data_IF_701418754711
#
_entry.id   IF_701418754711
#
_cell.length_a   1.000
_cell.length_b   1.000
_cell.length_c   1.000
_cell.angle_alpha   90.00
_cell.angle_beta   90.00
_cell.angle_gamma   90.00
#
_symmetry.space_group_name_H-M   'P 1'
#
loop_
_entity.id
_entity.type
_entity.pdbx_description
1 polymer ?
#
# COMPACT_ATOMS: atom_id res chain seq x y z
N UNK A 1 -62.70 42.05 -19.84
CA UNK A 1 -61.57 41.44 -20.14
C UNK A 1 -61.48 40.04 -20.09
N UNK A 2 -61.98 38.92 -20.81
CA UNK A 2 -61.63 37.69 -20.97
C UNK A 2 -60.95 37.65 -22.45
N UNK A 3 -60.41 35.93 -22.39
CA UNK A 3 -59.67 35.51 -23.48
C UNK A 3 -58.13 35.98 -23.56
N UNK A 4 -57.19 34.51 -23.86
CA UNK A 4 -57.69 33.46 -24.87
C UNK A 4 -56.24 32.56 -23.94
N UNK A 5 -57.03 30.83 -24.22
CA UNK A 5 -56.73 29.61 -24.65
C UNK A 5 -56.25 29.51 -26.54
N UNK A 6 -55.08 28.96 -26.58
CA UNK A 6 -55.12 28.74 -27.98
C UNK A 6 -53.78 27.83 -27.94
N UNK A 7 -53.31 26.72 -28.50
CA UNK A 7 -53.94 25.73 -29.38
C UNK A 7 -53.06 24.86 -30.01
N UNK A 8 -53.52 23.45 -29.75
CA UNK A 8 -52.73 22.79 -30.75
C UNK A 8 -52.34 22.28 -31.89
N UNK A 9 -50.93 21.82 -32.17
CA UNK A 9 -51.38 20.33 -33.37
C UNK A 9 -50.90 20.72 -34.69
N UNK A 10 -49.70 19.82 -35.04
CA UNK A 10 -49.21 18.88 -35.86
C UNK A 10 -49.21 19.39 -37.29
N UNK A 11 -47.79 18.94 -38.26
CA UNK A 11 -48.18 18.13 -39.43
C UNK A 11 -46.11 17.98 -39.50
N UNK A 12 -45.65 17.01 -39.63
CA UNK A 12 -45.12 15.63 -40.37
C UNK A 12 -45.26 16.24 -42.15
N UNK A 13 -43.96 16.00 -42.43
CA UNK A 13 -43.88 16.00 -43.73
C UNK A 13 -41.88 15.20 -43.61
N UNK A 14 -41.42 14.41 -43.53
CA UNK A 14 -41.02 13.30 -44.29
C UNK A 14 -39.72 13.61 -45.30
N UNK A 15 -38.64 12.93 -45.42
CA UNK A 15 -37.99 12.89 -46.36
C UNK A 15 -36.57 11.90 -46.28
N UNK A 16 -36.54 10.84 -46.62
CA UNK A 16 -35.87 9.76 -46.92
C UNK A 16 -34.04 9.44 -45.64
N UNK A 17 -33.77 8.30 -45.30
CA UNK A 17 -32.51 8.15 -44.94
C UNK A 17 -31.48 7.52 -45.95
N UNK A 18 -30.34 8.07 -45.77
CA UNK A 18 -29.81 6.61 -45.61
C UNK A 18 -29.10 6.25 -44.25
N UNK A 19 -29.60 5.03 -43.73
CA UNK A 19 -28.79 3.92 -42.93
C UNK A 19 -27.01 3.88 -43.22
N UNK A 20 -26.91 4.45 -41.94
CA UNK A 20 -25.32 4.25 -41.07
C UNK A 20 -25.59 3.17 -39.86
N UNK A 21 -25.56 2.25 -40.28
CA UNK A 21 -25.62 1.05 -39.09
C UNK A 21 -24.62 1.62 -37.90
N UNK A 22 -25.09 2.16 -36.70
CA UNK A 22 -24.15 2.51 -35.62
C UNK A 22 -24.25 0.97 -34.68
N UNK A 23 -23.04 0.35 -35.49
CA UNK A 23 -22.60 -0.68 -34.35
C UNK A 23 -22.28 -0.74 -33.19
N UNK A 24 -23.17 -0.82 -32.38
CA UNK A 24 -23.13 -0.89 -30.98
C UNK A 24 -21.75 -2.04 -30.74
N UNK A 25 -20.89 -1.08 -30.36
CA UNK A 25 -19.88 -1.27 -29.66
C UNK A 25 -20.30 -1.47 -27.92
N UNK A 26 -20.00 -2.55 -27.47
CA UNK A 26 -19.88 -3.12 -26.04
C UNK A 26 -19.81 -2.52 -25.38
N UNK A 27 -20.57 -1.70 -24.60
CA UNK A 27 -20.10 -1.12 -23.48
C UNK A 27 -18.92 -1.71 -22.49
N UNK A 28 -18.20 -1.29 -22.77
CA UNK A 28 -16.85 -2.02 -21.42
C UNK A 28 -17.66 -1.72 -20.16
N UNK A 29 -17.77 -3.21 -19.60
CA UNK A 29 -18.35 -3.45 -17.89
C UNK A 29 -16.72 -2.56 -17.51
N UNK A 30 -17.71 -1.34 -16.74
CA UNK A 30 -16.59 -0.73 -15.26
C UNK A 30 -16.21 -1.61 -14.71
N UNK A 31 -15.09 -1.80 -14.45
CA UNK A 31 -14.28 -2.90 -13.25
C UNK A 31 -14.79 -2.34 -11.88
N UNK A 32 -15.65 -3.14 -11.45
CA UNK A 32 -16.49 -2.90 -10.21
C UNK A 32 -15.16 -3.34 -9.35
N UNK A 33 -15.16 -2.13 -7.87
CA UNK A 33 -13.63 -2.12 -6.93
C UNK A 33 -14.07 -3.19 -6.08
N UNK A 34 -13.52 -3.37 -5.53
CA UNK A 34 -13.84 -4.14 -4.08
C UNK A 34 -14.74 -3.73 -2.96
N UNK A 35 -14.71 -2.56 -2.98
CA UNK A 35 -14.99 -1.85 -2.04
C UNK A 35 -16.67 -1.78 -2.83
N UNK A 36 -16.89 -1.64 -4.02
CA UNK A 36 -18.33 -1.47 -4.79
C UNK A 36 -18.95 -3.07 -4.63
N UNK A 37 -17.83 -3.96 -4.91
CA UNK A 37 -18.41 -5.49 -4.67
C UNK A 37 -19.23 -5.37 -3.05
N UNK A 38 -18.05 -5.22 -2.19
CA UNK A 38 -18.78 -5.45 -0.81
C UNK A 38 -19.82 -4.65 -0.46
N UNK A 39 -19.85 -2.96 -1.32
CA UNK A 39 -20.97 -3.08 -1.15
C UNK A 39 -22.53 -3.34 -1.76
N UNK A 40 -22.29 -3.94 -2.60
CA UNK A 40 -23.40 -4.40 -3.47
C UNK A 40 -23.45 -6.01 -2.85
N UNK A 41 -22.93 -6.66 -1.78
CA UNK A 41 -23.07 -7.79 -1.38
C UNK A 41 -23.61 -7.74 0.40
N UNK A 42 -23.28 -6.57 0.62
CA UNK A 42 -24.11 -6.27 1.80
C UNK A 42 -25.11 -5.50 1.93
N UNK A 43 -25.72 -5.00 0.77
CA UNK A 43 -26.98 -3.98 0.51
C UNK A 43 -26.85 -2.77 0.92
N UNK A 44 -25.42 -2.24 0.92
CA UNK A 44 -24.63 -0.69 1.32
C UNK A 44 -25.35 0.13 0.13
N UNK A 45 -25.58 1.58 0.61
CA UNK A 45 -25.93 2.42 -0.27
C UNK A 45 -24.66 2.58 -1.17
N UNK A 46 -23.90 3.64 -2.41
CA UNK A 46 -22.94 3.55 -3.01
C UNK A 46 -22.43 4.64 -1.99
N UNK A 47 -21.24 4.22 -2.41
CA UNK A 47 -19.97 5.42 -1.41
C UNK A 47 -20.29 5.10 0.84
N UNK A 48 -20.85 4.11 0.92
CA UNK A 48 -20.98 3.93 2.41
C UNK A 48 -20.00 3.46 3.24
N UNK A 49 -19.11 2.47 2.38
CA UNK A 49 -17.72 1.75 2.82
C UNK A 49 -16.49 3.00 2.56
N UNK A 50 -16.51 3.68 1.58
CA UNK A 50 -15.68 4.78 1.68
C UNK A 50 -15.73 6.23 2.80
N UNK A 51 -17.20 6.00 3.13
CA UNK A 51 -17.61 7.01 4.49
C UNK A 51 -16.56 6.49 5.77
N UNK A 52 -17.03 5.04 6.00
CA UNK A 52 -16.33 4.18 6.75
C UNK A 52 -14.65 4.36 6.71
N UNK A 53 -14.07 4.14 5.63
CA UNK A 53 -12.56 4.47 5.24
C UNK A 53 -12.54 5.69 5.86
N UNK A 54 -12.75 6.35 5.53
CA UNK A 54 -12.69 8.02 5.99
C UNK A 54 -12.91 8.08 7.17
N UNK A 55 -13.22 7.90 8.12
CA UNK A 55 -13.52 7.82 9.46
C UNK A 55 -12.43 7.12 10.09
N UNK A 56 -12.26 6.06 9.78
CA UNK A 56 -10.89 4.75 9.95
C UNK A 56 -9.50 5.32 9.68
N UNK A 57 -9.35 6.60 8.53
CA UNK A 57 -8.17 7.37 8.27
C UNK A 57 -7.98 8.13 9.37
N UNK A 58 -8.89 9.07 9.78
CA UNK A 58 -8.62 10.13 10.91
C UNK A 58 -7.88 9.23 11.96
N UNK A 59 -8.75 8.23 12.42
CA UNK A 59 -8.16 7.70 13.64
C UNK A 59 -6.70 6.94 13.07
N UNK A 60 -6.54 6.26 11.87
CA UNK A 60 -5.36 5.65 11.86
C UNK A 60 -3.92 6.47 11.97
N UNK A 61 -4.44 8.08 11.43
CA UNK A 61 -4.00 9.35 11.36
C UNK A 61 -3.53 9.61 12.86
N UNK A 62 -4.39 9.38 13.22
CA UNK A 62 -4.00 10.53 14.89
C UNK A 62 -3.15 9.59 15.63
N UNK A 63 -3.86 8.30 15.57
CA UNK A 63 -2.68 7.25 15.95
C UNK A 63 -1.45 6.99 15.85
N UNK A 64 -1.57 6.80 14.63
CA UNK A 64 -0.10 7.32 13.86
C UNK A 64 0.82 7.83 14.60
N UNK A 65 0.10 9.28 14.37
CA UNK A 65 1.14 10.77 14.72
C UNK A 65 1.39 10.89 16.50
N UNK A 66 0.58 10.19 16.76
CA UNK A 66 0.86 9.59 18.88
C UNK A 66 1.81 9.07 18.82
N UNK A 67 1.80 7.98 18.30
CA UNK A 67 3.35 6.74 18.27
C UNK A 67 4.13 7.12 17.50
N UNK A 68 4.12 7.96 16.61
CA UNK A 68 5.34 8.07 15.51
C UNK A 68 5.45 9.70 15.61
N UNK A 69 5.68 10.67 16.47
CA UNK A 69 5.29 12.00 16.37
C UNK A 69 6.54 12.11 15.81
N UNK A 70 7.75 11.90 15.92
CA UNK A 70 9.17 11.54 15.64
C UNK A 70 9.27 11.87 14.21
N UNK A 71 8.49 10.80 13.45
CA UNK A 71 8.43 11.34 11.72
C UNK A 71 8.02 12.01 10.99
N UNK A 72 7.19 12.94 11.92
CA UNK A 72 6.99 14.42 11.28
C UNK A 72 7.76 15.71 11.49
N UNK A 73 9.33 15.43 12.03
CA UNK A 73 9.76 16.55 12.30
C UNK A 73 10.47 17.34 11.15
N UNK A 74 10.24 18.40 11.04
CA UNK A 74 10.94 19.20 9.94
C UNK A 74 9.97 18.85 8.80
N UNK A 75 9.14 18.05 8.61
CA UNK A 75 7.70 17.66 7.52
C UNK A 75 6.51 18.54 7.65
N UNK A 76 6.39 19.80 7.80
CA UNK A 76 5.30 20.80 7.54
C UNK A 76 4.17 20.54 6.36
N UNK A 77 4.55 20.38 5.46
CA UNK A 77 3.75 20.16 4.03
C UNK A 77 3.21 18.88 4.38
N UNK A 78 3.74 18.11 4.70
CA UNK A 78 2.94 16.14 5.24
C UNK A 78 2.11 16.43 6.33
N UNK A 79 2.09 16.91 7.56
CA UNK A 79 2.04 17.04 8.48
C UNK A 79 0.24 18.20 8.16
N UNK A 80 0.47 19.60 7.52
CA UNK A 80 -0.39 20.28 6.80
C UNK A 80 -1.28 19.45 6.15
N UNK A 81 -0.80 18.41 4.78
CA UNK A 81 -1.68 18.06 4.09
C UNK A 81 -2.65 16.87 4.72
N UNK A 82 -2.34 16.56 5.90
CA UNK A 82 -3.11 15.56 6.68
C UNK A 82 -4.21 16.42 7.57
N UNK A 83 -3.61 17.65 8.25
CA UNK A 83 -4.41 18.30 9.04
C UNK A 83 -5.51 18.63 7.71
N UNK A 84 -5.77 19.05 6.56
CA UNK A 84 -6.35 19.51 5.72
C UNK A 84 -7.37 19.03 5.36
N UNK A 85 -7.03 17.36 5.35
CA UNK A 85 -7.95 16.12 4.87
C UNK A 85 -8.69 15.45 6.01
N UNK A 86 -7.78 15.86 7.22
CA UNK A 86 -8.91 15.76 8.43
C UNK A 86 -10.35 16.69 8.64
N UNK A 87 -10.04 17.82 8.45
CA UNK A 87 -10.79 18.61 8.59
C UNK A 87 -11.87 18.41 7.20
N UNK A 88 -11.11 18.26 6.01
CA UNK A 88 -12.74 18.29 5.21
C UNK A 88 -13.41 16.66 5.02
N UNK A 89 -12.70 15.86 5.59
CA UNK A 89 -12.85 14.61 6.44
C UNK A 89 -14.46 14.96 7.27
N UNK A 90 -14.30 15.67 8.08
CA UNK A 90 -14.96 16.04 9.34
C UNK A 90 -16.00 17.10 9.06
N UNK A 91 -15.65 17.99 8.13
CA UNK A 91 -16.63 18.71 7.32
C UNK A 91 -18.04 17.77 6.79
N UNK A 92 -17.33 16.63 6.24
CA UNK A 92 -18.13 15.69 5.12
C UNK A 92 -18.84 15.42 6.08
N UNK A 93 -19.02 14.89 7.86
CA UNK A 93 -19.63 14.02 8.51
C UNK A 93 -20.58 15.27 9.39
N UNK A 94 -20.70 16.87 9.59
CA UNK A 94 -21.33 17.35 10.25
C UNK A 94 -22.61 17.31 10.03
N UNK A 95 -23.29 16.94 8.57
CA UNK A 95 -24.55 17.02 8.84
C UNK A 95 -25.13 15.22 8.83
N UNK A 96 -24.82 13.95 8.48
CA UNK A 96 -25.23 12.89 8.49
C UNK A 96 -25.83 12.39 10.10
N UNK A 97 -24.89 12.45 11.27
CA UNK A 97 -25.52 12.03 12.38
C UNK A 97 -25.14 12.67 13.80
N UNK A 98 -25.54 12.54 14.80
CA UNK A 98 -25.52 13.07 16.65
C UNK A 98 -23.81 12.90 16.78
N UNK A 99 -23.69 11.14 16.57
CA UNK A 99 -22.18 11.15 17.00
C UNK A 99 -21.27 11.80 16.07
N UNK A 100 -21.61 11.63 14.66
CA UNK A 100 -21.08 12.46 13.87
C UNK A 100 -20.73 14.08 14.66
N UNK A 101 -21.41 14.86 14.88
CA UNK A 101 -21.84 15.88 15.05
C UNK A 101 -20.80 16.36 17.09
N UNK A 102 -20.55 14.65 17.71
CA UNK A 102 -20.38 14.90 18.94
C UNK A 102 -18.68 14.69 18.65
N UNK A 103 -18.39 13.87 17.47
CA UNK A 103 -16.81 13.56 17.09
C UNK A 103 -16.30 15.01 16.53
N UNK A 104 -16.89 15.77 15.65
CA UNK A 104 -17.02 17.42 15.44
C UNK A 104 -16.18 17.78 16.26
N UNK A 105 -17.39 18.01 17.25
CA UNK A 105 -17.23 19.04 18.63
C UNK A 105 -15.60 18.23 19.68
N UNK A 106 -15.95 17.59 19.82
CA UNK A 106 -14.46 16.67 20.04
C UNK A 106 -13.18 17.29 19.50
N UNK A 107 -13.25 16.84 18.23
CA UNK A 107 -11.88 17.60 17.54
C UNK A 107 -11.55 18.96 18.00
N UNK A 108 -12.56 19.82 18.10
CA UNK A 108 -12.51 21.11 17.75
C UNK A 108 -11.87 21.27 19.68
N UNK A 109 -12.75 21.15 20.56
CA UNK A 109 -12.86 21.34 21.98
C UNK A 109 -11.48 20.23 22.86
N UNK A 110 -11.42 19.20 21.68
CA UNK A 110 -9.70 19.14 22.45
C UNK A 110 -8.63 20.12 21.62
N UNK A 111 -8.69 20.22 20.56
CA UNK A 111 -8.06 21.26 20.13
C UNK A 111 -6.74 20.55 19.51
N UNK A 112 -7.27 19.14 18.55
CA UNK A 112 -6.21 17.96 18.21
C UNK A 112 -5.18 19.02 17.58
N UNK A 113 -5.72 20.04 16.50
CA UNK A 113 -4.76 20.31 15.61
C UNK A 113 -3.35 21.40 15.94
N UNK A 114 -4.05 21.82 17.11
CA UNK A 114 -3.15 22.53 18.10
C UNK A 114 -2.12 21.73 18.87
N UNK A 115 -3.23 20.40 19.24
CA UNK A 115 -1.99 19.32 19.61
C UNK A 115 -0.70 18.98 18.94
N UNK A 116 -1.32 18.27 18.00
CA UNK A 116 -0.10 17.81 16.43
C UNK A 116 0.92 19.32 16.11
N UNK A 117 0.27 20.59 16.30
CA UNK A 117 1.50 21.85 16.24
C UNK A 117 2.63 21.75 17.16
N UNK A 118 1.87 21.27 18.57
CA UNK A 118 2.70 21.57 20.05
C UNK A 118 3.46 20.34 20.05
N UNK A 119 3.24 19.22 19.41
CA UNK A 119 3.78 18.00 20.08
C UNK A 119 5.24 18.11 18.57
N UNK A 120 5.17 18.45 17.38
CA UNK A 120 5.70 18.62 16.37
C UNK A 120 6.62 19.58 16.63
N UNK A 121 6.55 20.71 17.14
CA UNK A 121 7.22 21.73 17.63
C UNK A 121 8.28 21.65 18.34
N UNK A 122 7.75 20.45 19.55
CA UNK A 122 7.98 20.26 20.50
C UNK A 122 9.37 19.29 19.87
N UNK A 123 8.74 17.82 19.20
CA UNK A 123 9.73 16.77 18.62
C UNK A 123 11.26 17.50 17.70
N UNK A 124 10.82 19.10 17.24
CA UNK A 124 11.77 19.40 16.43
C UNK A 124 12.46 20.50 17.61
N UNK A 125 12.30 20.98 18.31
CA UNK A 125 13.22 21.65 19.62
C UNK A 125 13.89 20.35 20.09
N UNK A 126 13.37 19.25 20.96
CA UNK A 126 14.11 18.06 20.95
C UNK A 126 15.10 17.23 20.01
N UNK A 127 15.05 17.71 19.19
CA UNK A 127 15.55 16.97 17.84
C UNK A 127 17.14 17.52 17.45
N UNK A 128 16.65 18.75 17.61
CA UNK A 128 17.87 20.19 17.76
C UNK A 128 18.88 20.13 18.79
N UNK A 129 18.67 20.02 19.84
CA UNK A 129 19.11 19.66 21.43
C UNK A 129 20.02 18.62 21.27
N UNK A 130 19.47 17.23 20.33
CA UNK A 130 20.42 15.92 20.09
C UNK A 130 21.11 16.25 18.63
N UNK A 131 21.47 17.19 18.46
CA UNK A 131 22.29 17.96 16.99
C UNK A 131 21.53 17.30 15.78
N UNK A 132 20.09 17.66 15.43
CA UNK A 132 19.28 17.53 14.14
C UNK A 132 18.95 18.55 13.78
N UNK A 133 19.31 19.70 13.36
CA UNK A 133 19.11 21.20 13.06
C UNK A 133 18.27 21.09 11.83
N UNK A 134 18.23 20.22 10.84
CA UNK A 134 17.18 20.31 9.73
C UNK A 134 17.09 19.20 9.45
N UNK A 135 16.44 18.80 8.36
CA UNK A 135 15.74 17.56 7.80
C UNK A 135 16.88 17.01 6.84
N UNK A 136 16.86 15.53 7.37
CA UNK A 136 17.64 14.66 6.95
C UNK A 136 17.56 14.62 5.29
N UNK A 137 16.60 14.72 4.68
CA UNK A 137 16.60 15.04 3.33
C UNK A 137 17.20 16.17 2.52
N UNK A 138 17.40 17.28 3.64
CA UNK A 138 18.29 18.53 3.03
C UNK A 138 19.42 18.19 3.08
N UNK A 139 19.75 17.48 4.38
CA UNK A 139 20.93 17.52 4.73
C UNK A 139 22.29 16.23 3.65
N UNK A 140 21.43 15.23 3.01
CA UNK A 140 21.58 14.18 2.32
C UNK A 140 21.54 15.10 1.19
N UNK A 141 20.68 15.62 0.44
CA UNK A 141 20.41 16.21 -0.82
C UNK A 141 21.94 16.98 -0.71
N UNK A 142 21.89 17.90 0.07
CA UNK A 142 23.44 19.04 0.23
C UNK A 142 24.69 17.95 0.00
N UNK A 143 24.74 16.70 0.95
CA UNK A 143 25.97 16.45 0.81
C UNK A 143 26.07 15.24 -0.58
N UNK A 144 25.02 15.04 -1.06
CA UNK A 144 24.95 14.44 -2.46
C UNK A 144 25.24 15.62 -3.81
N UNK A 145 24.80 17.43 -3.54
CA UNK A 145 25.57 18.02 -4.33
C UNK A 145 26.99 18.13 -3.98
N UNK A 146 27.18 18.12 -3.23
CA UNK A 146 28.53 18.25 -2.48
C UNK A 146 29.86 17.57 -3.71
N UNK A 147 28.90 16.23 -3.36
CA UNK A 147 29.59 15.24 -4.13
C UNK A 147 29.57 15.22 -5.64
N UNK A 148 28.39 15.45 -5.96
CA UNK A 148 28.14 15.53 -7.49
C UNK A 148 29.13 16.43 -8.36
N UNK A 149 29.30 17.40 -7.54
CA UNK A 149 30.11 18.77 -8.01
C UNK A 149 31.53 18.71 -8.74
N UNK A 150 32.23 17.82 -7.99
CA UNK A 150 33.50 16.92 -8.30
C UNK A 150 33.29 16.26 -9.25
N UNK A 151 32.36 15.21 -9.17
CA UNK A 151 32.18 14.38 -10.47
C UNK A 151 32.04 15.09 -11.70
N UNK A 152 30.89 15.94 -11.66
CA UNK A 152 30.26 16.60 -12.64
C UNK A 152 31.81 17.23 -14.00
N UNK A 153 32.60 18.27 -12.89
CA UNK A 153 34.09 18.76 -13.21
C UNK A 153 34.97 17.82 -14.31
N UNK A 154 35.07 16.73 -12.89
CA UNK A 154 35.93 15.60 -13.88
C UNK A 154 35.14 15.12 -15.33
N UNK A 155 34.17 14.74 -15.71
CA UNK A 155 33.19 14.18 -16.41
C UNK A 155 33.57 15.28 -17.29
N UNK A 156 33.29 16.88 -17.35
CA UNK A 156 33.91 17.74 -18.52
C UNK A 156 35.62 17.91 -18.87
N UNK A 157 36.07 17.45 -17.79
CA UNK A 157 37.83 17.50 -17.72
C UNK A 157 37.89 16.51 -19.04
N UNK A 158 37.49 15.85 -18.70
CA UNK A 158 37.78 14.25 -19.81
C UNK A 158 37.51 14.14 -21.00
N UNK A 159 36.20 14.85 -21.10
CA UNK A 159 35.41 15.29 -22.71
C UNK A 159 36.50 15.93 -23.30
N UNK A 160 36.90 16.79 -22.70
CA UNK A 160 37.58 17.84 -23.13
C UNK A 160 38.62 17.95 -23.75
N UNK A 161 39.29 17.53 -22.73
CA UNK A 161 41.21 16.45 -23.62
C UNK A 161 40.69 15.60 -24.45
N UNK A 162 39.74 14.63 -24.61
CA UNK A 162 39.29 14.02 -25.83
C UNK A 162 40.53 12.43 -26.33
N UNK A 163 41.29 11.94 -25.10
CA UNK A 163 41.93 11.00 -25.38
C UNK A 163 41.45 9.89 -25.09
N UNK A 164 41.64 8.90 -26.11
CA UNK A 164 40.54 7.39 -26.05
C UNK A 164 41.17 6.89 -24.58
N UNK A 165 42.26 7.10 -23.96
CA UNK A 165 42.62 6.07 -22.64
C UNK A 165 41.36 6.90 -21.55
N UNK A 166 41.18 8.07 -21.80
CA UNK A 166 40.48 9.03 -20.77
C UNK A 166 38.99 7.92 -20.51
N UNK A 167 38.40 7.55 -21.60
CA UNK A 167 37.39 6.64 -21.32
C UNK A 167 37.24 5.37 -20.09
N UNK A 168 38.40 5.15 -20.64
CA UNK A 168 38.67 3.50 -19.19
C UNK A 168 39.11 3.91 -18.49
N UNK A 169 39.49 4.64 -18.37
CA UNK A 169 39.69 5.78 -16.44
C UNK A 169 38.95 5.86 -16.51
N UNK A 170 37.80 6.56 -17.10
CA UNK A 170 36.80 7.26 -16.43
C UNK A 170 35.83 6.44 -16.05
N UNK A 171 35.43 5.51 -16.50
CA UNK A 171 34.14 4.01 -16.42
C UNK A 171 34.77 3.63 -14.45
N UNK A 172 35.70 3.14 -14.49
CA UNK A 172 36.01 2.69 -12.68
C UNK A 172 35.88 3.92 -11.77
N UNK A 173 36.13 5.01 -12.23
CA UNK A 173 36.30 6.13 -11.02
C UNK A 173 34.71 6.55 -11.33
N UNK A 174 33.78 6.50 -12.17
CA UNK A 174 32.21 6.84 -12.12
C UNK A 174 31.72 5.76 -11.64
N UNK A 175 32.18 4.32 -11.50
CA UNK A 175 31.43 3.32 -10.75
C UNK A 175 31.90 3.20 -9.14
N UNK A 176 32.90 3.78 -9.30
CA UNK A 176 32.94 3.99 -7.34
C UNK A 176 32.17 5.36 -7.05
N UNK A 177 32.55 6.31 -7.94
CA UNK A 177 31.42 7.50 -7.24
C UNK A 177 30.15 7.23 -7.62
N UNK A 178 29.70 6.40 -7.95
CA UNK A 178 28.10 6.16 -7.99
C UNK A 178 27.54 5.11 -6.84
N UNK A 179 28.82 4.59 -6.14
CA UNK A 179 28.37 3.61 -5.11
C UNK A 179 28.46 4.43 -4.23
N UNK A 180 29.61 5.51 -3.83
CA UNK A 180 30.00 5.99 -2.82
C UNK A 180 29.09 7.46 -2.61
N UNK A 181 28.49 7.95 -3.19
CA UNK A 181 27.28 8.64 -3.42
C UNK A 181 26.13 8.35 -2.42
N UNK A 182 25.97 6.66 -2.47
CA UNK A 182 24.77 5.78 -1.74
C UNK A 182 25.07 6.24 -0.26
N UNK A 183 26.61 5.88 -0.14
CA UNK A 183 26.74 5.31 1.54
C UNK A 183 26.36 6.76 2.60
N UNK A 184 26.73 7.98 1.94
CA UNK A 184 26.16 8.98 3.02
C UNK A 184 24.84 9.15 3.02
N UNK A 185 23.76 8.90 2.36
CA UNK A 185 22.14 8.55 2.67
C UNK A 185 21.94 7.62 3.21
N UNK A 186 22.44 5.92 3.16
CA UNK A 186 22.59 5.20 4.49
C UNK A 186 22.44 5.75 5.75
N UNK A 187 24.12 6.16 5.62
CA UNK A 187 24.47 6.96 7.14
C UNK A 187 23.58 7.47 7.53
N UNK A 188 23.37 8.47 7.51
CA UNK A 188 22.18 9.40 8.08
C UNK A 188 20.83 8.74 8.18
N UNK A 189 20.59 8.24 7.02
CA UNK A 189 19.20 7.10 7.45
C UNK A 189 19.23 6.68 8.86
N UNK A 190 20.40 5.50 9.10
CA UNK A 190 20.30 4.43 9.77
C UNK A 190 20.31 5.44 11.56
N UNK A 191 21.11 6.41 11.36
CA UNK A 191 21.79 7.58 12.24
C UNK A 191 20.18 8.18 12.85
N UNK A 192 19.06 8.26 11.54
CA UNK A 192 18.12 8.77 11.95
C UNK A 192 16.68 7.97 12.64
N UNK A 193 17.05 6.67 12.45
CA UNK A 193 16.21 5.81 12.40
C UNK A 193 16.71 5.49 14.07
N UNK A 194 18.12 5.29 14.23
CA UNK A 194 18.89 5.08 15.85
C UNK A 194 18.43 6.31 16.87
N UNK A 195 18.60 7.55 16.27
CA UNK A 195 17.95 8.97 17.07
C UNK A 195 16.34 8.28 17.81
N UNK A 196 15.47 7.80 16.37
CA UNK A 196 14.03 8.05 16.90
C UNK A 196 13.12 6.82 17.66
N UNK A 197 14.54 5.84 17.73
CA UNK A 197 14.24 4.08 18.30
C UNK A 197 14.36 4.59 19.92
N UNK A 198 15.97 5.05 20.27
CA UNK A 198 16.61 5.88 21.72
C UNK A 198 15.76 6.80 22.11
N UNK A 199 14.77 7.49 21.73
CA UNK A 199 14.18 8.42 22.39
C UNK A 199 12.68 8.58 22.12
N UNK A 200 11.97 8.00 21.56
CA UNK A 200 11.31 7.84 21.39
C UNK A 200 10.53 7.80 22.71
N UNK A 201 10.26 6.64 23.66
CA UNK A 201 10.33 6.43 25.26
C UNK A 201 10.45 7.88 26.06
N UNK A 202 11.53 8.56 26.14
CA UNK A 202 11.80 10.04 26.72
C UNK A 202 10.80 10.94 26.25
N UNK A 203 10.68 11.03 25.00
CA UNK A 203 9.64 12.51 24.48
C UNK A 203 8.25 11.85 24.47
N UNK A 204 7.53 10.60 24.63
CA UNK A 204 6.40 10.34 24.89
C UNK A 204 6.56 10.46 26.52
N UNK A 205 7.20 10.18 27.56
CA UNK A 205 7.30 10.62 28.68
C UNK A 205 7.14 12.20 28.74
N UNK A 206 7.82 12.82 28.30
CA UNK A 206 7.67 14.49 28.77
C UNK A 206 6.02 15.40 27.81
N UNK A 207 5.69 14.19 27.13
CA UNK A 207 4.61 14.85 26.44
C UNK A 207 3.28 13.86 26.54
N UNK A 208 3.45 13.12 27.87
CA UNK A 208 2.16 12.35 27.86
C UNK A 208 0.74 12.82 27.55
N UNK A 209 0.32 13.90 28.57
CA UNK A 209 -0.54 14.43 28.82
C UNK A 209 -1.34 14.78 27.05
N UNK A 210 -0.52 15.43 26.48
CA UNK A 210 -0.97 16.10 24.89
C UNK A 210 -1.25 14.58 24.30
N UNK A 211 -0.34 13.71 24.39
CA UNK A 211 -0.43 11.95 23.67
C UNK A 211 -1.65 11.64 23.96
N UNK A 212 -2.14 11.44 25.32
CA UNK A 212 -3.44 11.10 25.53
C UNK A 212 -4.61 11.51 25.42
N UNK A 213 -4.47 12.81 25.17
CA UNK A 213 -5.77 13.73 24.48
C UNK A 213 -5.61 13.14 22.73
N UNK A 214 -4.85 12.90 22.30
CA UNK A 214 -4.64 12.18 20.93
C UNK A 214 -5.05 11.14 20.95
N UNK A 215 -4.92 9.71 21.78
CA UNK A 215 -5.24 9.04 21.99
C UNK A 215 -6.70 8.77 22.25
N UNK A 216 -6.83 9.60 23.40
CA UNK A 216 -8.45 9.89 23.64
C UNK A 216 -9.53 10.08 22.71
N UNK A 217 -9.00 11.08 21.29
CA UNK A 217 -9.64 11.44 20.32
C UNK A 217 -10.16 10.12 19.54
N UNK A 218 -8.32 9.35 19.16
CA UNK A 218 -8.49 8.29 18.34
C UNK A 218 -9.78 7.24 18.77
N UNK A 219 -9.59 7.04 20.09
CA UNK A 219 -11.08 6.64 20.73
C UNK A 219 -12.12 6.16 20.23
N UNK A 220 -12.67 7.85 20.44
CA UNK A 220 -13.87 8.34 20.08
C UNK A 220 -13.97 7.96 18.40
N UNK A 221 -13.08 8.53 17.75
CA UNK A 221 -13.28 7.86 16.38
C UNK A 221 -13.38 6.51 15.60
N UNK A 222 -12.69 5.69 16.42
CA UNK A 222 -12.99 4.08 16.32
C UNK A 222 -14.74 4.11 16.79
N UNK A 223 -15.04 4.41 17.86
CA UNK A 223 -16.39 4.06 18.61
C UNK A 223 -17.38 4.76 17.60
N UNK A 224 -17.27 5.86 17.19
CA UNK A 224 -18.13 6.57 16.18
C UNK A 224 -17.85 5.91 15.01
N UNK A 225 -16.74 5.17 14.38
CA UNK A 225 -16.88 4.21 13.36
C UNK A 225 -17.82 3.39 13.81
N UNK A 226 -17.50 2.50 14.89
CA UNK A 226 -17.84 1.44 15.44
C UNK A 226 -19.61 1.46 15.30
N UNK A 227 -20.42 2.79 15.89
CA UNK A 227 -21.50 2.28 15.71
C UNK A 227 -22.22 2.42 14.46
N UNK A 228 -21.54 3.54 13.37
CA UNK A 228 -22.03 3.34 11.72
C UNK A 228 -21.61 2.33 11.05
N UNK A 229 -20.98 1.48 11.71
CA UNK A 229 -21.02 0.19 10.90
C UNK A 229 -21.58 -0.92 11.41
N UNK A 230 -22.22 -0.85 13.06
CA UNK A 230 -23.65 -1.78 13.49
C UNK A 230 -25.07 -0.73 12.83
N UNK A 231 -25.07 0.26 12.54
CA UNK A 231 -26.04 0.86 11.88
C UNK A 231 -26.39 0.75 10.54
N UNK A 232 -25.27 0.19 9.74
CA UNK A 232 -25.28 -0.27 8.42
C UNK A 232 -25.16 -1.97 8.77
N UNK A 233 -25.75 -2.81 9.82
CA UNK A 233 -25.46 -4.06 9.80
C UNK A 233 -24.45 -4.18 9.37
N UNK A 234 -22.90 -4.05 8.94
CA UNK A 234 -22.34 -4.42 8.42
C UNK A 234 -21.08 -5.38 9.71
N UNK A 235 -20.92 -6.72 9.06
CA UNK A 235 -20.11 -7.54 10.51
C UNK A 235 -18.76 -6.67 10.50
N UNK A 236 -18.45 -6.59 12.05
CA UNK A 236 -17.35 -6.25 12.42
C UNK A 236 -16.05 -6.66 12.21
N UNK A 237 -16.08 -8.21 12.04
CA UNK A 237 -14.54 -8.74 11.42
C UNK A 237 -14.47 -8.92 9.97
N UNK A 238 -15.35 -8.28 9.48
CA UNK A 238 -15.01 -7.78 8.23
C UNK A 238 -14.16 -6.69 8.07
N UNK A 239 -13.95 -5.48 8.68
CA UNK A 239 -13.49 -5.03 9.01
C UNK A 239 -11.51 -4.87 9.55
N UNK A 240 -10.56 -4.99 8.81
CA UNK A 240 -9.11 -5.07 9.53
C UNK A 240 -8.63 -4.11 9.36
N UNK A 241 -7.64 -3.86 10.17
CA UNK A 241 -7.52 -2.16 9.72
C UNK A 241 -5.96 -2.01 10.75
N UNK A 242 -4.85 -1.38 10.87
CA UNK A 242 -3.72 -1.64 11.10
C UNK A 242 -3.69 0.30 12.33
N UNK A 243 -3.66 0.11 13.77
CA UNK A 243 -3.38 1.14 14.25
C UNK A 243 -1.76 0.91 15.19
N UNK A 244 -1.31 1.66 15.72
CA UNK A 244 0.14 1.31 16.25
C UNK A 244 -0.01 1.72 17.72
N UNK A 245 -1.00 1.53 18.18
CA UNK A 245 -1.69 1.17 19.91
C UNK A 245 -2.29 0.13 20.08
N UNK A 246 -2.98 -0.76 20.85
CA UNK A 246 -3.79 -1.56 21.06
C UNK A 246 -3.96 -0.99 22.32
N UNK A 247 -4.03 0.19 23.18
CA UNK A 247 -5.04 0.86 24.14
C UNK A 247 -6.13 0.77 24.49
N UNK A 248 -6.91 0.66 23.21
CA UNK A 248 -8.24 0.88 23.14
C UNK A 248 -9.23 -0.17 23.35
N UNK A 249 -10.53 0.32 23.90
CA UNK A 249 -11.36 -0.90 24.66
C UNK A 249 -12.07 -1.91 24.24
N UNK A 250 -12.11 -1.58 23.00
CA UNK A 250 -13.31 -1.69 21.60
C UNK A 250 -12.65 -2.50 20.47
N UNK A 251 -11.64 -2.93 20.81
CA UNK A 251 -10.62 -3.85 19.42
C UNK A 251 -10.52 -5.30 20.05
N UNK A 252 -10.70 -5.82 18.94
CA UNK A 252 -9.73 -7.37 19.03
C UNK A 252 -8.30 -7.48 18.08
N UNK A 253 -7.29 -7.66 18.66
CA UNK A 253 -6.27 -7.82 18.43
C UNK A 253 -5.86 -9.42 17.55
N UNK A 254 -5.46 -9.18 15.91
CA UNK A 254 -5.84 -10.51 15.51
C UNK A 254 -4.09 -11.12 15.47
N UNK A 255 -2.96 -10.00 15.11
CA UNK A 255 -1.87 -10.39 14.41
C UNK A 255 -0.73 -8.72 15.14
N UNK A 256 -0.10 -8.85 15.33
CA UNK A 256 1.22 -7.89 15.38
C UNK A 256 2.46 -7.77 14.58
N UNK A 257 2.75 -6.93 13.87
CA UNK A 257 4.06 -7.40 13.29
C UNK A 257 4.88 -5.77 13.44
N UNK A 258 6.26 -6.34 13.84
CA UNK A 258 7.09 -5.17 14.29
C UNK A 258 8.22 -4.97 13.03
N UNK A 259 8.50 -3.88 12.54
CA UNK A 259 9.17 -3.70 11.48
C UNK A 259 9.76 -2.26 11.64
N UNK A 260 11.14 -2.04 11.54
CA UNK A 260 12.04 -0.93 11.69
C UNK A 260 11.78 -0.13 13.26
N UNK A 261 11.86 -0.77 14.02
CA UNK A 261 11.10 -0.67 15.28
C UNK A 261 10.03 0.25 15.83
N UNK A 262 9.09 -0.19 14.47
CA UNK A 262 7.37 -0.29 14.97
C UNK A 262 6.66 -1.33 15.16
N UNK A 263 5.91 -1.06 16.16
CA UNK A 263 5.12 -2.33 16.14
C UNK A 263 3.26 -1.61 15.40
N UNK A 264 3.26 -2.61 14.60
CA UNK A 264 1.54 -2.81 13.91
C UNK A 264 0.63 -3.47 14.77
N UNK A 265 -0.44 -3.39 14.61
CA UNK A 265 -1.37 -4.27 14.64
C UNK A 265 -2.56 -4.58 14.11
N UNK A 266 -2.86 -5.42 13.67
CA UNK A 266 -3.63 -5.83 12.93
C UNK A 266 -5.08 -6.05 13.38
N UNK A 267 -5.79 -5.45 13.54
CA UNK A 267 -7.64 -5.19 14.68
C UNK A 267 -8.14 -5.30 13.52
N UNK A 268 -9.59 -5.57 14.34
CA UNK A 268 -10.61 -5.36 13.99
C UNK A 268 -11.86 -5.02 14.92
N UNK A 269 -12.79 -3.91 14.87
CA UNK A 269 -13.53 -3.81 16.19
C UNK A 269 -14.26 -4.92 17.02
N UNK A 270 -14.19 -4.83 18.49
CA UNK A 270 -14.85 -6.05 18.82
C UNK A 270 -16.65 -4.80 19.02
N UNK A 271 -17.77 -6.17 18.91
CA UNK A 271 -19.15 -5.92 19.01
C UNK A 271 -19.43 -5.23 20.87
N UNK A 272 -20.20 -4.38 20.98
CA UNK A 272 -20.38 -4.51 22.07
C UNK A 272 -21.39 -5.60 23.10
N UNK A 273 -20.84 -5.19 24.24
CA UNK A 273 -21.56 -6.36 25.39
C UNK A 273 -23.24 -6.84 25.08
N UNK A 274 -23.00 -8.17 25.37
CA UNK A 274 -24.87 -8.23 25.31
C UNK A 274 -25.22 -8.29 23.51
N UNK A 275 -24.19 -7.71 22.31
CA UNK A 275 -24.61 -7.88 21.07
C UNK A 275 -24.13 -8.93 20.86
N UNK A 276 -24.95 -9.99 20.23
CA UNK A 276 -24.60 -10.80 19.05
C UNK A 276 -23.87 -10.73 17.91
N UNK A 277 -22.62 -11.04 17.12
CA UNK A 277 -22.25 -10.71 16.21
C UNK A 277 -23.00 -11.22 15.37
N UNK A 278 -22.94 -9.96 14.00
CA UNK A 278 -23.92 -10.11 12.67
C UNK A 278 -23.57 -11.15 11.71
N UNK A 279 -24.11 -12.28 11.65
CA UNK A 279 -23.69 -13.47 10.75
C UNK A 279 -22.89 -12.81 9.29
N UNK A 280 -22.13 -13.22 8.58
CA UNK A 280 -21.01 -12.64 7.79
C UNK A 280 -21.97 -13.77 6.45
N UNK A 281 -22.37 -12.26 5.38
CA UNK A 281 -22.44 -13.33 4.40
C UNK A 281 -22.23 -14.69 3.89
N UNK A 282 -22.75 -15.77 3.12
CA UNK A 282 -21.76 -17.08 2.75
C UNK A 282 -20.78 -16.71 2.23
N UNK A 283 -21.01 -15.51 1.05
CA UNK A 283 -20.79 -15.29 -0.22
C UNK A 283 -19.35 -14.34 0.14
N UNK A 284 -18.86 -13.46 1.13
CA UNK A 284 -18.21 -12.91 1.89
C UNK A 284 -17.14 -13.94 2.56
N UNK A 285 -18.11 -14.61 3.32
CA UNK A 285 -17.32 -15.99 3.75
C UNK A 285 -16.39 -16.74 3.33
N UNK A 286 -16.66 -16.76 1.89
CA UNK A 286 -15.75 -18.25 1.15
C UNK A 286 -14.77 -17.31 0.58
N UNK A 287 -14.67 -16.00 0.69
CA UNK A 287 -13.61 -14.98 0.22
C UNK A 287 -12.78 -14.61 1.58
N UNK A 288 -13.26 -14.80 2.71
CA UNK A 288 -12.59 -14.50 4.13
C UNK A 288 -11.82 -15.99 4.41
N UNK A 289 -12.20 -16.85 4.38
CA UNK A 289 -11.82 -17.97 4.49
C UNK A 289 -10.41 -18.70 3.87
N UNK A 290 -10.72 -17.51 2.88
CA UNK A 290 -9.27 -18.52 1.60
C UNK A 290 -8.62 -17.13 1.73
N UNK A 291 -8.79 -16.08 2.49
CA UNK A 291 -7.84 -14.67 2.83
C UNK A 291 -7.21 -14.65 4.05
N UNK A 292 -7.99 -15.31 5.46
CA UNK A 292 -6.69 -15.79 6.53
C UNK A 292 -5.74 -16.42 6.25
N UNK A 293 -5.26 -17.01 4.82
CA UNK A 293 -3.82 -16.87 4.48
C UNK A 293 -3.64 -15.54 4.22
N UNK A 294 -2.62 -15.24 4.51
CA UNK A 294 -1.83 -13.82 4.52
C UNK A 294 -2.12 -13.62 3.46
N UNK A 295 -2.32 -12.36 3.30
CA UNK A 295 -1.87 -11.57 1.37
C UNK A 295 -0.49 -11.84 1.65
N UNK A 296 0.14 -12.37 1.09
CA UNK A 296 1.34 -12.29 0.05
C UNK A 296 1.75 -11.27 -0.40
N UNK A 297 2.46 -10.23 0.10
CA UNK A 297 2.74 -9.01 -0.51
C UNK A 297 4.47 -9.39 -1.35
N UNK A 298 5.03 -10.53 -1.45
CA UNK A 298 6.13 -10.78 -1.70
C UNK A 298 6.20 -11.63 -2.84
N UNK A 299 5.74 -11.20 -4.05
CA UNK A 299 5.41 -11.81 -5.02
C UNK A 299 7.14 -11.24 -6.22
N UNK A 300 7.65 -12.25 -6.44
CA UNK A 300 8.94 -12.44 -7.62
C UNK A 300 8.29 -12.86 -9.07
N UNK A 301 8.36 -11.98 -9.93
CA UNK A 301 7.76 -12.23 -11.39
C UNK A 301 9.05 -12.45 -11.87
N UNK A 302 9.42 -13.65 -12.61
CA UNK A 302 10.23 -14.54 -13.24
C UNK A 302 10.50 -14.29 -14.77
N UNK A 303 11.17 -12.59 -15.23
CA UNK A 303 11.19 -12.48 -16.20
C UNK A 303 12.41 -12.38 -17.11
N UNK A 304 12.36 -12.27 -18.74
CA UNK A 304 13.31 -12.71 -19.67
C UNK A 304 13.68 -14.48 -19.84
N UNK A 305 12.64 -15.11 -19.59
CA UNK A 305 12.92 -16.30 -19.26
C UNK A 305 13.33 -17.03 -20.79
N UNK A 306 14.15 -17.83 -20.46
CA UNK A 306 14.55 -18.68 -21.59
C UNK A 306 13.99 -19.88 -21.35
N UNK A 307 12.65 -20.36 -21.80
CA UNK A 307 12.22 -21.34 -21.45
C UNK A 307 11.82 -22.50 -22.64
N UNK A 308 11.48 -23.57 -22.81
CA UNK A 308 11.48 -24.57 -23.49
C UNK A 308 10.64 -25.70 -23.27
N UNK A 309 9.51 -26.18 -23.45
CA UNK A 309 8.85 -27.46 -22.83
C UNK A 309 8.79 -27.43 -21.27
N UNK A 310 8.71 -26.21 -20.56
CA UNK A 310 8.06 -26.21 -19.75
C UNK A 310 9.77 -26.19 -18.45
N UNK A 311 10.83 -26.12 -18.97
CA UNK A 311 12.11 -25.77 -18.58
C UNK A 311 13.18 -24.49 -18.69
N UNK A 312 13.52 -24.11 -17.43
CA UNK A 312 13.72 -22.45 -17.06
C UNK A 312 15.23 -22.33 -17.13
N UNK A 313 15.85 -22.20 -18.30
CA UNK A 313 17.24 -22.09 -18.56
C UNK A 313 17.68 -20.98 -17.81
N UNK A 314 17.41 -19.91 -18.13
CA UNK A 314 17.13 -18.43 -17.92
C UNK A 314 16.38 -17.42 -17.19
N UNK A 315 16.38 -16.86 -15.93
CA UNK A 315 15.49 -15.78 -15.67
C UNK A 315 16.23 -14.50 -15.14
N UNK A 316 15.21 -13.84 -14.67
CA UNK A 316 15.26 -12.19 -13.78
C UNK A 316 14.18 -12.10 -13.20
N UNK A 317 14.63 -12.28 -11.68
CA UNK A 317 13.43 -12.09 -10.79
C UNK A 317 13.54 -10.58 -10.71
N UNK A 318 12.42 -10.88 -10.40
CA UNK A 318 12.01 -8.95 -10.43
C UNK A 318 10.36 -9.23 -9.62
N UNK A 319 10.82 -8.09 -8.28
CA UNK A 319 10.26 -7.68 -6.90
C UNK A 319 8.74 -6.92 -7.48
N UNK A 320 7.58 -7.69 -7.27
CA UNK A 320 6.14 -6.58 -8.08
C UNK A 320 5.29 -6.84 -6.53
N UNK A 321 6.10 -5.93 -5.95
CA UNK A 321 5.24 -5.68 -4.49
C UNK A 321 4.00 -4.65 -5.46
N UNK A 322 4.16 -3.79 -5.46
CA UNK A 322 3.02 -3.22 -6.37
C UNK A 322 1.77 -3.60 -7.08
N UNK A 323 2.23 -4.73 -7.29
CA UNK A 323 0.99 -5.50 -8.19
C UNK A 323 0.73 -7.09 -7.17
N UNK A 324 0.55 -6.74 -5.89
CA UNK A 324 0.50 -7.68 -4.78
C UNK A 324 -1.05 -8.43 -4.87
N UNK A 325 -1.38 -7.26 -5.06
CA UNK A 325 -3.22 -7.23 -5.10
C UNK A 325 -3.57 -8.11 -6.52
N UNK A 326 -3.22 -7.46 -7.75
CA UNK A 326 -3.17 -8.23 -9.02
C UNK A 326 -2.84 -9.80 -9.32
N UNK A 327 -1.56 -10.29 -8.78
CA UNK A 327 -1.28 -11.80 -8.61
C UNK A 327 -1.98 -12.35 -7.77
N UNK A 328 -2.37 -11.81 -6.30
CA UNK A 328 -3.44 -12.42 -5.64
C UNK A 328 -4.72 -13.09 -6.34
N UNK A 329 -5.23 -11.91 -6.71
CA UNK A 329 -6.45 -12.39 -7.57
C UNK A 329 -6.15 -13.33 -9.00
N UNK A 330 -5.20 -13.18 -9.60
CA UNK A 330 -4.62 -14.45 -10.63
C UNK A 330 -4.52 -15.64 -9.67
N UNK A 331 -4.14 -15.79 -8.62
CA UNK A 331 -3.51 -17.09 -8.15
C UNK A 331 -4.86 -17.35 -7.83
N UNK A 332 -5.66 -16.78 -7.02
CA UNK A 332 -7.34 -17.72 -6.44
C UNK A 332 -8.22 -17.88 -7.65
N UNK A 333 -7.77 -17.55 -9.18
CA UNK A 333 -8.48 -16.99 -10.00
C UNK A 333 -8.02 -18.72 -10.86
N UNK A 334 -6.89 -19.14 -10.37
CA UNK A 334 -6.26 -20.28 -10.59
C UNK A 334 -6.70 -21.71 -10.38
N UNK A 335 -6.37 -22.63 -10.81
CA UNK A 335 -6.33 -24.74 -10.34
C UNK A 335 -4.74 -24.49 -10.19
N UNK A 336 -4.73 -24.69 -9.02
CA UNK A 336 -3.49 -25.50 -8.86
C UNK A 336 -3.18 -27.51 -8.78
N UNK A 337 -2.06 -27.36 -9.29
CA UNK A 337 -1.57 -28.77 -9.43
C UNK A 337 -0.33 -29.13 -9.43
N UNK A 338 0.18 -29.94 -7.97
CA UNK A 338 1.70 -30.30 -8.27
C UNK A 338 2.39 -30.49 -9.28
N UNK A 339 3.88 -29.86 -9.73
CA UNK A 339 4.22 -29.80 -10.81
C UNK A 339 4.50 -31.36 -11.06
N UNK A 340 4.29 -32.20 -12.20
CA UNK A 340 4.89 -33.08 -12.08
C UNK A 340 6.26 -33.75 -12.83
N UNK A 341 7.09 -32.28 -12.43
CA UNK A 341 8.78 -32.18 -12.66
C UNK A 341 9.08 -31.92 -11.23
N UNK A 342 10.44 -32.19 -11.20
CA UNK A 342 11.20 -32.08 -9.86
C UNK A 342 11.74 -30.65 -10.37
N UNK A 343 12.12 -29.83 -9.51
CA UNK A 343 12.55 -28.16 -9.59
C UNK A 343 13.61 -28.45 -10.00
N UNK A 344 14.62 -29.62 -10.04
CA UNK A 344 15.76 -29.38 -10.47
C UNK A 344 16.09 -30.00 -12.05
N UNK A 345 14.83 -30.61 -12.56
CA UNK A 345 14.23 -30.17 -13.80
C UNK A 345 13.47 -29.28 -14.38
N UNK A 346 13.11 -28.18 -13.69
CA UNK A 346 12.46 -26.86 -14.01
C UNK A 346 13.58 -25.96 -14.10
N UNK A 347 14.42 -26.14 -13.08
CA UNK A 347 15.04 -24.64 -12.83
C UNK A 347 16.38 -25.79 -12.53
N UNK A 348 16.77 -25.94 -13.76
CA UNK A 348 18.74 -26.92 -13.58
C UNK A 348 19.47 -26.18 -13.29
N UNK A 349 19.53 -24.83 -13.58
CA UNK A 349 20.61 -24.27 -13.64
C UNK A 349 20.78 -23.09 -11.58
N UNK A 350 19.36 -23.70 -11.30
CA UNK A 350 19.12 -22.96 -9.52
C UNK A 350 20.14 -23.37 -8.35
N UNK A 351 20.88 -22.00 -8.48
CA UNK A 351 22.35 -22.10 -7.96
C UNK A 351 22.19 -20.28 -6.74
N UNK A 352 22.86 -19.99 -5.99
CA UNK A 352 23.35 -18.85 -5.06
C UNK A 352 23.59 -17.47 -6.01
N UNK A 353 24.02 -17.98 -7.26
CA UNK A 353 24.34 -17.18 -8.19
C UNK A 353 23.71 -16.57 -9.11
N UNK A 354 22.14 -17.61 -9.05
CA UNK A 354 21.52 -17.26 -10.15
C UNK A 354 20.24 -17.80 -9.38
N UNK A 355 19.21 -17.30 -8.34
CA UNK A 355 18.71 -17.61 -6.94
C UNK A 355 17.56 -16.71 -7.10
N UNK A 356 16.75 -16.57 -6.81
CA UNK A 356 15.72 -15.87 -6.20
C UNK A 356 16.15 -15.52 -4.34
N UNK A 357 15.91 -14.29 -4.34
CA UNK A 357 16.38 -13.35 -3.52
C UNK A 357 15.38 -13.34 -2.64
N UNK A 358 15.28 -13.04 -1.18
CA UNK A 358 14.47 -12.65 -0.62
C UNK A 358 14.68 -10.81 -0.24
N UNK A 359 13.29 -9.88 -0.01
CA UNK A 359 14.06 -8.56 0.44
C UNK A 359 15.20 -8.43 1.41
N UNK A 360 15.22 -9.24 2.30
CA UNK A 360 16.74 -8.93 2.94
C UNK A 360 17.91 -9.72 2.11
N UNK A 361 17.82 -9.93 1.15
CA UNK A 361 19.24 -10.88 0.03
C UNK A 361 19.27 -12.13 0.57
N UNK A 362 18.37 -12.72 1.59
CA UNK A 362 19.21 -14.09 1.63
C UNK A 362 18.68 -15.04 0.51
N UNK A 363 19.01 -15.90 0.08
CA UNK A 363 18.89 -17.06 -1.08
C UNK A 363 17.62 -17.88 -0.26
N UNK A 364 16.67 -17.77 -1.71
CA UNK A 364 15.21 -18.61 -1.70
C UNK A 364 15.49 -19.88 -1.56
N UNK A 365 15.34 -20.86 -0.44
CA UNK A 365 15.39 -22.06 -0.50
C UNK A 365 13.98 -22.32 -1.18
N UNK A 366 13.40 -23.32 -2.34
CA UNK A 366 12.35 -23.27 -3.08
C UNK A 366 11.80 -24.64 -2.44
N UNK A 367 10.78 -24.46 -2.15
CA UNK A 367 10.01 -25.99 -1.43
C UNK A 367 9.36 -26.46 -1.96
N UNK A 368 8.16 -25.87 -2.91
CA UNK A 368 7.44 -26.66 -3.39
C UNK A 368 7.21 -26.04 -5.58
N UNK A 369 6.94 -26.41 -6.25
CA UNK A 369 6.33 -26.11 -7.47
C UNK A 369 4.98 -26.67 -7.81
N UNK A 370 4.30 -25.50 -8.19
CA UNK A 370 3.05 -25.89 -8.48
C UNK A 370 2.33 -25.37 -9.94
N UNK A 371 2.04 -25.94 -10.80
CA UNK A 371 1.67 -25.69 -11.94
C UNK A 371 -0.18 -25.35 -11.90
N UNK A 372 0.05 -23.92 -12.47
CA UNK A 372 -1.16 -22.56 -12.16
C UNK A 372 -2.08 -22.95 -13.53
N UNK A 373 -3.07 -23.25 -13.04
CA UNK A 373 -4.11 -22.90 -14.24
C UNK A 373 -5.40 -21.64 -14.23
N UNK A 374 -5.17 -21.02 -15.04
CA UNK A 374 -6.49 -20.05 -15.18
C UNK A 374 -7.20 -19.86 -16.07
N UNK A 375 -8.18 -19.86 -15.27
CA UNK A 375 -9.62 -20.00 -16.64
C UNK A 375 -9.52 -21.29 -17.57
N UNK A 376 -8.38 -22.09 -17.29
CA UNK A 376 -8.45 -23.48 -18.23
C UNK A 376 -7.47 -23.34 -19.43
N UNK A 377 -7.10 -21.83 -19.55
CA UNK A 377 -6.44 -21.46 -20.96
C UNK A 377 -4.89 -20.71 -20.95
N UNK A 378 -5.01 -20.59 -19.69
CA UNK A 378 -3.29 -20.08 -19.56
C UNK A 378 -2.65 -21.10 -18.46
N UNK A 379 -1.45 -21.32 -18.61
CA UNK A 379 -0.78 -22.26 -17.68
C UNK A 379 0.45 -21.37 -16.97
N UNK A 380 1.19 -21.21 -16.09
CA UNK A 380 2.34 -20.89 -15.31
C UNK A 380 2.40 -21.44 -14.33
N UNK A 381 3.74 -21.40 -13.80
CA UNK A 381 4.70 -21.83 -12.58
C UNK A 381 4.22 -20.94 -11.28
N UNK A 382 4.06 -21.66 -10.07
CA UNK A 382 4.43 -20.91 -8.73
C UNK A 382 5.31 -21.67 -8.02
N UNK A 383 6.44 -20.70 -8.14
CA UNK A 383 7.71 -21.40 -6.96
C UNK A 383 7.02 -20.90 -5.54
N UNK A 384 6.91 -22.07 -4.10
CA UNK A 384 6.80 -21.33 -3.31
C UNK A 384 8.28 -21.17 -2.31
N UNK A 385 8.99 -20.43 -1.80
CA UNK A 385 10.04 -20.58 -0.85
C UNK A 385 10.01 -21.32 0.65
N UNK A 386 10.84 -21.74 1.31
CA UNK A 386 11.17 -21.63 2.45
C UNK A 386 10.57 -20.19 3.46
N UNK A 387 10.66 -20.20 4.17
CA UNK A 387 10.55 -18.53 5.35
C UNK A 387 12.17 -18.60 5.30
N UNK A 388 12.26 -16.89 4.80
CA UNK A 388 13.98 -16.94 5.49
C UNK A 388 13.83 -16.09 6.73
N UNK A 389 15.59 -16.31 7.32
CA UNK A 389 15.47 -15.46 8.38
C UNK A 389 14.82 -14.07 8.97
N UNK A 390 14.84 -13.56 7.70
CA UNK A 390 13.62 -12.58 8.34
C UNK A 390 11.82 -12.59 8.29
N UNK A 391 11.82 -13.67 8.01
CA UNK A 391 10.41 -14.54 8.77
C UNK A 391 9.26 -14.19 7.62
N UNK A 392 9.71 -13.94 6.14
CA UNK A 392 9.14 -13.89 4.84
C UNK A 392 9.15 -14.93 4.20
N UNK A 393 7.79 -15.48 3.44
CA UNK A 393 7.74 -16.07 2.94
C UNK A 393 7.87 -16.04 1.08
N UNK A 394 8.77 -16.24 0.32
CA UNK A 394 8.81 -16.01 -0.89
C UNK A 394 8.01 -16.47 -2.09
N UNK A 395 7.25 -15.73 -2.56
CA UNK A 395 6.50 -16.93 -3.65
C UNK A 395 6.80 -15.84 -5.34
N UNK A 396 6.73 -17.13 -6.17
CA UNK A 396 7.93 -16.37 -7.61
C UNK A 396 6.61 -17.17 -8.59
N UNK A 397 6.29 -16.40 -9.39
CA UNK A 397 5.30 -16.87 -10.81
C UNK A 397 6.23 -16.90 -12.13
N UNK A 398 5.97 -17.50 -13.30
CA UNK A 398 7.02 -17.72 -14.13
C UNK A 398 6.24 -18.12 -15.00
N UNK A 399 6.13 -17.81 -16.50
CA UNK A 399 5.69 -18.53 -17.67
C UNK A 399 6.41 -19.89 -17.93
N UNK A 400 5.48 -21.15 -18.36
CA UNK A 400 6.02 -22.23 -18.67
C UNK A 400 7.30 -22.35 -19.76
N UNK A 401 6.93 -21.77 -20.71
CA UNK A 401 7.43 -21.56 -22.50
C UNK A 401 7.59 -19.79 -22.95
N UNK A 402 8.59 -19.54 -22.93
CA UNK A 402 9.00 -18.52 -23.58
C UNK A 402 8.06 -17.60 -24.59
N UNK A 403 7.56 -18.79 -25.58
CA UNK A 403 6.65 -17.86 -26.65
C UNK A 403 5.12 -18.36 -25.60
N UNK A 404 4.58 -18.61 -24.79
CA UNK A 404 3.40 -18.51 -24.30
C UNK A 404 2.56 -17.20 -24.53
N UNK A 405 1.00 -17.57 -25.23
CA UNK A 405 0.24 -16.51 -25.54
C UNK A 405 -0.30 -15.82 -24.20
N UNK A 406 -0.14 -14.69 -23.32
CA UNK A 406 0.03 -13.95 -22.83
C UNK A 406 -1.57 -13.56 -22.88
N UNK A 407 -2.73 -14.02 -21.73
CA UNK A 407 -3.74 -13.03 -21.92
C UNK A 407 -3.55 -11.85 -21.82
N UNK A 408 -4.77 -10.56 -22.43
CA UNK A 408 -4.57 -9.58 -22.02
C UNK A 408 -4.22 -8.64 -21.13
N UNK A 409 -5.11 -9.21 -20.41
CA UNK A 409 -5.23 -8.78 -18.56
C UNK A 409 -4.37 -8.88 -17.73
N UNK A 410 -3.73 -10.37 -18.02
CA UNK A 410 -2.21 -10.86 -17.44
C UNK A 410 -1.09 -9.82 -18.17
N UNK A 411 -0.99 -9.27 -19.16
CA UNK A 411 0.12 -8.45 -19.47
C UNK A 411 0.97 -7.61 -18.93
N UNK A 412 0.09 -7.10 -17.88
CA UNK A 412 0.84 -6.43 -17.32
C UNK A 412 2.28 -7.16 -15.78
N UNK A 413 1.78 -8.14 -15.46
CA UNK A 413 2.27 -9.10 -14.73
C UNK A 413 3.35 -9.46 -15.25
N UNK A 414 3.25 -10.04 -16.45
CA UNK A 414 4.39 -11.17 -17.08
C UNK A 414 4.99 -10.13 -18.04
N UNK A 415 4.30 -9.12 -19.00
CA UNK A 415 5.49 -8.08 -19.86
C UNK A 415 5.18 -6.70 -19.20
N UNK A 416 6.34 -6.25 -19.07
CA UNK A 416 6.09 -4.48 -18.44
C UNK A 416 5.11 -3.70 -17.95
#
# INVERSE_FOLDING_TARGET
>A
MIKKESDKTERIDSSEKPNEQIKDKPKKKEKKSQGQILEETLGLAPGALSTIEKRLFVARFTDYFSEETLDYIYRDKHLEKYKVQINEIMKSFSEESEEDKLLTQSLKNKQIFKIFDKLKTKAEIFASENGFKQAIDKKVRKFSLLMSIPMLFLVILFTVINQPWSYYALFPILCVFCTLSSYPRMYFIKKWQKFKEENKMEFYTKNREDIMILKGFTGEALDNTRTRLLEFKIPLQLIKFILYSNDYSNLKVHTSKTQKGKTQYVLSLDYPPGMEPIPIPEELAQVISESDGHLEENFIVLKSLKAKNGIIEKFIPTLKEEMAIEINNLLNKSKFSKSSKDISIILPNYSPENAIHCSCGEYVEIDSVQECNWMKSFKFYLFEGKACKCGEKVYAISLMDENTEIPKELEKIFLD
#
